data_IF_784459393086
#
_entry.id   IF_784459393086
#
_cell.length_a   1.000
_cell.length_b   1.000
_cell.length_c   1.000
_cell.angle_alpha   90.00
_cell.angle_beta   90.00
_cell.angle_gamma   90.00
#
_symmetry.space_group_name_H-M   'P 1'
#
loop_
_entity.id
_entity.type
_entity.pdbx_description
1 polymer ?
#
# COMPACT_ATOMS: atom_id res chain seq x y z
N UNK A 1 -10.03 2.17 39.44
CA UNK A 1 -9.17 2.40 38.87
C UNK A 1 -9.49 1.88 37.54
N UNK A 2 -10.27 3.01 36.66
CA UNK A 2 -10.72 2.46 35.71
C UNK A 2 -9.91 3.28 34.29
N UNK A 3 -9.24 1.80 33.43
CA UNK A 3 -8.08 2.38 32.35
C UNK A 3 -8.99 2.99 31.54
N UNK A 4 -8.77 4.20 30.81
CA UNK A 4 -8.65 4.98 29.88
C UNK A 4 -8.08 4.67 28.99
N UNK A 5 -8.50 3.08 28.33
CA UNK A 5 -7.49 3.14 26.99
C UNK A 5 -8.65 4.29 26.32
N UNK A 6 -7.87 4.92 25.36
CA UNK A 6 -8.12 6.23 24.83
C UNK A 6 -8.67 5.24 23.29
N UNK A 7 -9.90 5.27 22.59
CA UNK A 7 -10.13 4.77 21.51
C UNK A 7 -9.45 4.79 20.39
N UNK A 8 -9.23 4.26 19.39
CA UNK A 8 -8.22 4.08 18.14
C UNK A 8 -9.10 5.56 17.41
N UNK A 9 -8.08 6.64 16.82
CA UNK A 9 -8.32 7.73 16.01
C UNK A 9 -8.82 7.10 15.15
N UNK A 10 -10.58 7.69 14.73
CA UNK A 10 -11.26 7.34 13.74
C UNK A 10 -11.34 8.26 12.05
N UNK A 11 -11.89 7.86 11.28
CA UNK A 11 -12.12 8.72 10.01
C UNK A 11 -12.89 10.12 10.79
N UNK A 12 -13.70 10.12 11.62
CA UNK A 12 -15.22 10.87 12.11
C UNK A 12 -14.01 11.90 13.02
N UNK A 13 -12.79 11.63 13.47
CA UNK A 13 -12.12 12.18 14.34
C UNK A 13 -11.02 13.33 13.06
N UNK A 14 -10.52 12.68 12.25
CA UNK A 14 -10.17 13.36 11.11
C UNK A 14 -11.21 14.63 10.12
N UNK A 15 -12.15 13.77 10.29
CA UNK A 15 -13.57 14.77 10.05
C UNK A 15 -13.19 16.21 10.98
N UNK A 16 -13.25 15.72 12.26
CA UNK A 16 -13.41 16.96 13.50
C UNK A 16 -12.04 17.73 13.11
N UNK A 17 -10.93 17.51 12.90
CA UNK A 17 -10.00 18.30 13.54
C UNK A 17 -10.20 19.17 12.29
N UNK A 18 -10.25 18.41 10.72
CA UNK A 18 -10.44 19.18 9.76
C UNK A 18 -11.81 20.53 9.85
N UNK A 19 -12.68 20.40 10.35
CA UNK A 19 -13.74 21.41 10.65
C UNK A 19 -13.57 22.48 11.84
N UNK A 20 -12.71 21.88 12.50
CA UNK A 20 -11.78 22.72 14.04
C UNK A 20 -10.79 23.49 13.12
N UNK A 21 -10.15 23.37 12.32
CA UNK A 21 -9.08 24.37 11.45
C UNK A 21 -9.74 25.36 11.42
N UNK A 22 -10.76 25.13 10.33
CA UNK A 22 -11.37 26.40 9.65
C UNK A 22 -12.31 27.45 10.49
N UNK A 23 -12.46 27.06 11.71
CA UNK A 23 -13.40 27.79 12.54
C UNK A 23 -13.02 28.79 13.59
N UNK A 24 -12.82 30.01 13.42
CA UNK A 24 -12.45 31.16 14.66
C UNK A 24 -12.88 30.88 15.99
N UNK A 25 -11.94 31.47 17.13
CA UNK A 25 -11.94 30.70 18.22
C UNK A 25 -13.48 30.84 19.25
N UNK A 26 -14.04 29.52 19.78
CA UNK A 26 -14.47 29.33 20.62
C UNK A 26 -14.05 30.25 22.16
N UNK A 27 -14.71 30.95 23.04
CA UNK A 27 -14.46 30.51 24.12
C UNK A 27 -13.84 29.47 24.69
N UNK A 28 -12.88 29.10 24.25
CA UNK A 28 -12.17 27.49 25.50
C UNK A 28 -11.48 28.11 26.70
N UNK A 29 -11.86 27.62 27.91
CA UNK A 29 -10.90 27.40 29.09
C UNK A 29 -9.63 26.58 28.82
N UNK A 30 -9.18 27.17 30.22
CA UNK A 30 -7.61 26.32 29.83
C UNK A 30 -7.83 24.70 30.42
N UNK A 31 -8.96 24.34 30.56
CA UNK A 31 -8.71 22.72 30.89
C UNK A 31 -9.50 22.30 29.58
N UNK A 32 -9.69 23.17 28.63
CA UNK A 32 -10.68 22.67 27.02
C UNK A 32 -9.70 22.57 26.19
N UNK A 33 -8.29 23.48 26.33
CA UNK A 33 -7.36 23.92 25.48
C UNK A 33 -6.36 22.65 25.68
N UNK A 34 -6.22 21.88 27.19
CA UNK A 34 -5.28 20.75 27.56
C UNK A 34 -5.73 19.51 27.14
N UNK A 35 -7.26 19.37 27.25
CA UNK A 35 -7.52 18.04 26.69
C UNK A 35 -7.47 18.26 24.81
N UNK A 36 -8.06 19.29 24.63
CA UNK A 36 -7.54 19.28 22.85
C UNK A 36 -5.95 18.96 22.63
N UNK A 37 -5.02 19.51 22.91
CA UNK A 37 -3.60 19.68 23.21
C UNK A 37 -3.60 17.94 23.49
N UNK A 38 -3.86 17.32 24.52
CA UNK A 38 -3.08 15.97 24.81
C UNK A 38 -4.10 14.62 23.93
N UNK A 39 -5.33 15.13 23.08
CA UNK A 39 -5.92 14.63 21.78
C UNK A 39 -5.04 14.54 20.75
N UNK A 40 -4.27 16.21 20.19
CA UNK A 40 -3.71 16.67 19.52
C UNK A 40 -2.31 15.72 19.86
N UNK A 41 -1.38 15.26 20.51
CA UNK A 41 -0.95 14.52 20.77
C UNK A 41 -0.11 13.23 20.74
N UNK A 42 -1.45 12.52 20.87
CA UNK A 42 -1.92 10.99 20.77
C UNK A 42 -2.71 10.71 19.01
N UNK A 43 -3.18 11.80 18.82
CA UNK A 43 -3.01 11.89 16.87
C UNK A 43 -1.67 12.07 16.31
N UNK A 44 -0.75 13.09 16.76
CA UNK A 44 0.67 12.90 16.31
C UNK A 44 1.57 11.34 16.28
N UNK A 45 1.22 11.13 17.36
CA UNK A 45 1.89 9.48 17.51
C UNK A 45 1.42 9.00 16.89
N UNK A 46 0.11 8.34 16.62
CA UNK A 46 -0.34 7.24 15.86
C UNK A 46 0.08 7.56 14.44
N UNK A 47 -0.35 8.65 14.14
CA UNK A 47 0.78 9.00 12.31
C UNK A 47 1.62 8.82 12.32
N UNK A 48 2.38 9.27 13.32
CA UNK A 48 4.50 9.09 13.22
C UNK A 48 4.34 7.60 12.90
N UNK A 49 3.13 6.51 13.78
CA UNK A 49 3.56 5.12 13.70
C UNK A 49 3.59 4.51 12.03
N UNK A 50 2.29 5.48 11.29
CA UNK A 50 1.88 5.15 10.38
C UNK A 50 2.79 5.03 9.34
N UNK A 51 3.65 6.32 9.29
CA UNK A 51 4.60 6.98 8.46
C UNK A 51 5.60 6.11 8.30
N UNK A 52 6.61 5.57 10.11
CA UNK A 52 7.63 4.98 9.65
C UNK A 52 7.27 3.85 9.27
N UNK A 53 6.21 3.18 9.67
CA UNK A 53 6.13 1.73 9.27
C UNK A 53 5.80 1.94 7.28
N UNK A 54 5.04 2.68 6.66
CA UNK A 54 5.36 2.92 5.38
C UNK A 54 6.67 3.59 5.17
N UNK A 55 7.58 4.13 5.68
CA UNK A 55 8.56 4.21 5.27
C UNK A 55 9.63 3.27 5.04
N UNK A 56 9.31 2.34 6.56
CA UNK A 56 9.87 1.31 6.16
C UNK A 56 9.94 0.27 5.60
N UNK A 57 8.29 0.17 4.92
CA UNK A 57 7.74 -1.46 3.98
C UNK A 57 8.62 -0.34 2.40
N UNK A 58 8.61 1.08 2.27
CA UNK A 58 9.35 1.47 0.87
C UNK A 58 10.73 1.08 0.60
N UNK A 59 11.37 1.44 1.86
CA UNK A 59 12.82 0.94 1.98
C UNK A 59 13.19 -0.76 1.62
N UNK A 60 12.12 -0.98 2.48
CA UNK A 60 12.67 -3.01 1.85
C UNK A 60 11.85 -3.22 0.88
N UNK A 61 10.76 -2.14 -0.04
CA UNK A 61 10.79 -2.93 -1.49
C UNK A 61 11.81 -2.02 -2.24
N UNK A 62 13.08 -1.58 -1.72
CA UNK A 62 13.62 -0.98 -2.74
C UNK A 62 14.91 -1.90 -2.36
N UNK A 63 15.11 -2.53 -1.38
CA UNK A 63 16.27 -3.47 -1.20
C UNK A 63 15.75 -4.60 -2.30
N UNK A 64 14.67 -5.18 -1.77
CA UNK A 64 14.07 -6.56 -2.97
C UNK A 64 13.85 -6.28 -4.46
N UNK A 65 13.83 -4.84 -5.05
CA UNK A 65 14.03 -4.37 -6.27
C UNK A 65 15.66 -4.75 -6.24
N UNK A 66 16.45 -3.95 -5.79
CA UNK A 66 18.00 -4.72 -6.40
C UNK A 66 18.08 -5.68 -6.20
N UNK A 67 17.69 -6.37 -5.13
CA UNK A 67 18.27 -8.01 -5.03
C UNK A 67 17.75 -8.58 -6.52
N UNK A 68 16.29 -8.08 -6.84
CA UNK A 68 15.79 -8.82 -7.56
C UNK A 68 16.59 -8.52 -8.87
N UNK A 69 17.23 -7.21 -9.46
CA UNK A 69 18.08 -6.72 -10.56
C UNK A 69 19.46 -7.38 -10.67
N UNK A 70 19.76 -7.83 -9.42
CA UNK A 70 21.16 -8.57 -9.22
C UNK A 70 20.89 -9.98 -9.69
N UNK A 71 19.84 -10.80 -9.58
CA UNK A 71 19.18 -12.14 -9.65
C UNK A 71 19.32 -12.07 -11.37
N UNK A 72 18.98 -11.24 -11.60
CA UNK A 72 18.68 -11.29 -13.18
C UNK A 72 19.97 -10.85 -14.06
N UNK A 73 21.01 -10.00 -13.51
CA UNK A 73 22.28 -9.34 -13.92
C UNK A 73 23.10 -10.67 -13.66
N UNK A 74 22.67 -11.71 -12.70
CA UNK A 74 23.67 -13.15 -12.94
C UNK A 74 23.08 -14.05 -13.33
N UNK A 75 21.88 -14.27 -13.81
CA UNK A 75 21.43 -15.33 -14.92
C UNK A 75 21.69 -14.84 -16.25
N UNK A 76 21.87 -13.35 -16.77
CA UNK A 76 22.08 -12.81 -17.53
C UNK A 76 23.43 -13.26 -17.90
N UNK A 77 24.56 -13.35 -16.80
CA UNK A 77 26.03 -13.23 -16.82
C UNK A 77 26.25 -14.70 -17.28
N UNK A 78 25.69 -16.02 -16.80
CA UNK A 78 25.05 -17.50 -16.82
C UNK A 78 24.20 -17.47 -18.34
N UNK A 79 24.02 -16.75 -19.29
CA UNK A 79 23.56 -16.96 -20.54
C UNK A 79 22.23 -17.18 -20.73
N UNK A 80 21.40 -16.82 -19.40
CA UNK A 80 19.91 -17.18 -19.59
C UNK A 80 19.21 -15.73 -20.28
N UNK A 81 18.32 -15.88 -21.19
CA UNK A 81 17.36 -14.25 -21.40
C UNK A 81 16.07 -14.56 -20.38
N UNK A 82 16.96 -13.12 -19.65
CA UNK A 82 16.17 -12.24 -18.90
C UNK A 82 14.88 -11.78 -19.26
N UNK A 83 14.39 -11.36 -20.43
CA UNK A 83 13.28 -11.26 -20.92
C UNK A 83 12.52 -12.10 -20.71
N UNK A 84 12.88 -13.17 -21.45
CA UNK A 84 11.72 -14.57 -21.26
C UNK A 84 11.63 -15.23 -20.15
N UNK A 85 12.59 -14.91 -19.20
CA UNK A 85 12.38 -15.35 -17.66
C UNK A 85 11.32 -14.49 -16.64
N UNK A 86 11.38 -12.81 -17.30
CA UNK A 86 10.21 -12.10 -17.02
C UNK A 86 9.28 -12.72 -17.11
N UNK A 87 8.74 -12.82 -18.34
CA UNK A 87 7.74 -13.69 -19.15
C UNK A 87 7.18 -14.67 -18.36
N UNK A 88 8.22 -15.95 -18.11
CA UNK A 88 7.50 -16.92 -17.08
C UNK A 88 7.17 -16.49 -16.13
N UNK A 89 7.90 -15.80 -15.65
CA UNK A 89 7.36 -15.37 -13.58
C UNK A 89 5.81 -14.52 -14.20
N UNK A 90 6.00 -13.74 -15.50
CA UNK A 90 4.58 -12.89 -15.12
C UNK A 90 3.43 -14.35 -15.37
N UNK A 91 3.28 -15.08 -16.28
CA UNK A 91 2.31 -16.37 -16.51
C UNK A 91 2.37 -16.90 -15.38
N UNK A 92 3.32 -17.37 -14.41
CA UNK A 92 3.25 -17.77 -13.47
C UNK A 92 2.25 -17.51 -12.20
N UNK A 93 2.48 -15.66 -12.25
CA UNK A 93 1.89 -15.19 -11.41
C UNK A 93 0.50 -15.14 -11.42
N UNK A 94 -0.75 -15.59 -12.59
CA UNK A 94 -1.45 -15.58 -13.38
C UNK A 94 -1.98 -16.97 -12.83
N UNK A 95 -3.81 -16.79 -12.28
CA UNK A 95 -4.36 -17.89 -11.84
C UNK A 95 -4.65 -18.56 -13.26
N UNK A 96 -5.19 -20.30 -12.67
CA UNK A 96 -5.02 -21.27 -13.66
C UNK A 96 -5.99 -20.73 -14.51
N UNK A 97 -7.12 -20.22 -13.39
CA UNK A 97 -8.48 -19.84 -14.24
C UNK A 97 -8.33 -18.86 -15.06
N UNK A 98 -7.70 -17.61 -15.05
CA UNK A 98 -7.30 -16.38 -15.24
C UNK A 98 -6.54 -16.69 -17.03
N UNK A 99 -5.89 -17.83 -16.99
CA UNK A 99 -5.30 -18.41 -18.27
C UNK A 99 -6.05 -19.10 -18.91
N UNK A 100 -6.88 -19.78 -18.37
CA UNK A 100 -8.01 -20.57 -19.09
C UNK A 100 -8.90 -19.79 -19.85
N UNK A 101 -9.78 -18.75 -19.25
CA UNK A 101 -10.14 -17.86 -19.84
C UNK A 101 -9.80 -16.93 -21.09
N UNK A 102 -8.64 -16.56 -21.30
CA UNK A 102 -7.77 -15.89 -21.89
C UNK A 102 -7.53 -16.80 -23.30
N UNK A 103 -7.52 -17.83 -22.65
CA UNK A 103 -7.36 -18.97 -24.08
C UNK A 103 -8.31 -19.20 -24.92
N UNK A 104 -9.53 -19.48 -24.31
CA UNK A 104 -10.99 -19.41 -24.48
C UNK A 104 -11.31 -18.66 -25.32
N UNK A 105 -10.87 -17.05 -24.86
CA UNK A 105 -11.25 -16.12 -26.04
C UNK A 105 -10.36 -15.95 -27.28
N UNK A 106 -9.25 -16.56 -27.19
CA UNK A 106 -8.18 -16.19 -28.33
C UNK A 106 -8.34 -17.40 -28.89
N UNK A 107 -8.70 -18.40 -28.62
CA UNK A 107 -9.27 -19.79 -29.53
C UNK A 107 -10.27 -19.77 -30.42
N UNK A 108 -11.50 -18.71 -29.92
CA UNK A 108 -12.35 -18.08 -30.29
C UNK A 108 -12.03 -16.78 -31.20
N UNK A 109 -11.14 -15.99 -31.20
CA UNK A 109 -10.57 -15.00 -32.05
C UNK A 109 -10.02 -15.18 -33.16
N UNK A 110 -9.04 -16.82 -32.81
CA UNK A 110 -8.57 -17.22 -33.82
C UNK A 110 -9.47 -18.18 -34.48
N UNK A 111 -10.06 -18.46 -34.26
CA UNK A 111 -11.50 -19.01 -34.95
C UNK A 111 -12.22 -17.97 -36.23
N UNK A 112 -12.49 -17.27 -35.65
CA UNK A 112 -12.87 -15.97 -35.85
C UNK A 112 -12.09 -15.26 -36.58
N UNK A 113 -10.98 -15.23 -36.73
CA UNK A 113 -10.03 -14.61 -38.05
C UNK A 113 -9.27 -15.94 -39.26
N UNK A 114 -9.87 -17.10 -38.87
CA UNK A 114 -9.30 -18.56 -39.87
C UNK A 114 -7.85 -18.69 -39.36
N UNK A 115 -7.46 -18.42 -38.32
CA UNK A 115 -6.31 -18.44 -38.01
C UNK A 115 -6.09 -20.15 -37.72
N UNK A 116 -7.01 -20.76 -37.28
CA UNK A 116 -7.07 -22.41 -36.79
C UNK A 116 -5.56 -23.44 -37.72
#
# INVERSE_FOLDING_TARGET
MGGHTTPPFTLDDLQRARTALGKAPMKETDADRKVSLDAYAVTADELRQFIERYEQLEAEKKDVAEQQKELMAEAKGRGYDTRVMKKVVALRKRKPDDIAEEETILELYKSALGMA
#
